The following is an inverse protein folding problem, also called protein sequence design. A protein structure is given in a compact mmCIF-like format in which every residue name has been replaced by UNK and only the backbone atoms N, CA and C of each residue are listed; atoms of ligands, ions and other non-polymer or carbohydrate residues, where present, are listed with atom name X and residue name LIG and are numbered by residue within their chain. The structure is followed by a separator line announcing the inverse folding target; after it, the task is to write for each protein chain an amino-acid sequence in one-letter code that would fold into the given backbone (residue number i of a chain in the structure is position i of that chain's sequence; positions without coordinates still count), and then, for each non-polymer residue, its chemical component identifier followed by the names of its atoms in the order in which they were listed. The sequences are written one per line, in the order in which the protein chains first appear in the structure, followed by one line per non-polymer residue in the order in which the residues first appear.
data_IF_050910710706
#
_entry.id   IF_050910710706
#
_cell.length_a   1.000
_cell.length_b   1.000
_cell.length_c   1.000
_cell.angle_alpha   90.00
_cell.angle_beta   90.00
_cell.angle_gamma   90.00
#
_symmetry.space_group_name_H-M   'P 1'
#
loop_
_entity.id
_entity.type
_entity.pdbx_description
1 polymer ?
#
# COMPACT_ATOMS: atom_id res chain seq x y z
N UNK A 1 3.71 -10.00 -19.72
CA UNK A 1 3.82 -9.77 -18.10
C UNK A 1 3.55 -8.72 -17.36
N UNK A 2 2.49 -9.07 -16.03
CA UNK A 2 1.62 -8.25 -15.54
C UNK A 2 2.55 -6.65 -14.69
N UNK A 3 2.38 -5.93 -14.76
CA UNK A 3 2.96 -4.66 -14.24
C UNK A 3 2.18 -4.66 -12.72
N UNK A 4 3.83 -4.66 -12.27
CA UNK A 4 3.57 -4.08 -10.50
C UNK A 4 2.35 -3.71 -10.01
N UNK A 5 2.47 -2.41 -10.54
CA UNK A 5 1.24 -1.34 -10.33
C UNK A 5 -0.38 -2.17 -10.30
N UNK A 6 -0.43 -2.67 -11.40
CA UNK A 6 -1.24 -3.13 -12.08
C UNK A 6 -2.09 -4.54 -10.99
N UNK A 7 -0.76 -5.50 -10.63
CA UNK A 7 -1.40 -6.21 -9.84
C UNK A 7 -2.13 -5.64 -8.31
N UNK A 8 -0.98 -5.06 -7.48
CA UNK A 8 -1.56 -4.26 -6.84
C UNK A 8 -2.42 -3.09 -6.71
N UNK A 9 -2.89 -2.37 -8.10
CA UNK A 9 -4.44 -2.02 -7.90
C UNK A 9 -5.13 -3.20 -7.90
N UNK A 10 -5.30 -4.44 -8.55
CA UNK A 10 -6.11 -5.20 -8.98
C UNK A 10 -6.84 -5.99 -7.29
N UNK A 11 -5.40 -6.36 -6.29
CA UNK A 11 -5.84 -6.68 -4.90
C UNK A 11 -6.39 -5.74 -4.30
N UNK A 12 -6.16 -4.43 -4.30
CA UNK A 12 -6.76 -3.12 -3.73
C UNK A 12 -8.31 -3.52 -4.06
N UNK A 13 -8.91 -3.25 -5.49
CA UNK A 13 -10.41 -3.44 -5.63
C UNK A 13 -10.93 -4.36 -5.14
N UNK A 14 -10.13 -5.66 -5.01
CA UNK A 14 -10.69 -6.84 -4.98
C UNK A 14 -10.70 -6.82 -2.91
N UNK A 15 -10.25 -5.74 -2.68
CA UNK A 15 -10.52 -5.72 -0.92
C UNK A 15 -9.29 -6.31 -0.24
N UNK A 16 -8.84 -7.30 -1.15
CA UNK A 16 -7.00 -8.15 -0.96
C UNK A 16 -6.34 -7.13 -0.49
N UNK A 17 -6.90 -6.78 1.39
CA UNK A 17 -5.91 -5.64 1.48
C UNK A 17 -5.62 -5.79 3.52
N UNK A 18 -4.20 -5.19 3.95
CA UNK A 18 -4.21 -5.87 5.27
C UNK A 18 -3.34 -4.25 5.72
N UNK A 19 -3.63 -3.88 6.91
CA UNK A 19 -2.68 -2.74 7.16
C UNK A 19 -2.17 -3.48 8.78
N UNK A 20 -0.88 -3.23 8.72
CA UNK A 20 -0.12 -3.56 9.86
C UNK A 20 -0.72 -2.36 10.80
N UNK A 21 -0.38 -2.40 12.22
CA UNK A 21 -0.30 -1.39 13.16
C UNK A 21 -0.19 -0.23 13.11
N UNK A 22 1.03 -0.31 12.52
CA UNK A 22 1.78 0.83 12.42
C UNK A 22 0.84 1.87 11.28
N UNK A 23 0.96 1.38 10.00
CA UNK A 23 -0.24 1.94 9.35
C UNK A 23 -1.29 2.20 9.79
N UNK A 24 -1.97 1.40 10.11
CA UNK A 24 -3.56 1.79 11.22
C UNK A 24 -3.10 3.06 11.41
N UNK A 25 -2.22 3.09 12.85
CA UNK A 25 -1.83 4.37 13.86
C UNK A 25 -2.19 5.25 12.91
N UNK A 26 -1.09 5.64 11.93
CA UNK A 26 -0.81 6.35 11.20
C UNK A 26 -1.83 7.37 10.55
N UNK A 27 -2.69 6.50 9.79
CA UNK A 27 -3.91 7.15 9.16
C UNK A 27 -4.83 7.53 9.75
N UNK A 28 -5.07 6.98 11.22
CA UNK A 28 -6.08 7.28 12.32
C UNK A 28 -5.41 8.73 12.80
N UNK A 29 -4.67 8.82 12.85
CA UNK A 29 -3.86 9.76 13.72
C UNK A 29 -3.70 11.29 12.65
N UNK A 30 -3.81 11.02 11.30
CA UNK A 30 -3.96 11.80 10.45
C UNK A 30 -5.84 12.30 9.40
N UNK A 31 -6.53 11.51 10.25
CA UNK A 31 -8.03 11.32 9.83
C UNK A 31 -7.89 10.66 8.78
N UNK A 32 -7.39 9.73 8.15
CA UNK A 32 -7.59 9.48 7.11
C UNK A 32 -8.65 7.73 7.16
N UNK A 33 -9.35 7.73 6.01
CA UNK A 33 -10.30 6.51 6.45
C UNK A 33 -9.49 5.31 5.42
N UNK A 34 -9.83 4.21 5.45
CA UNK A 34 -9.30 3.40 4.89
C UNK A 34 -9.72 3.24 3.51
N UNK A 35 -11.17 4.01 2.57
CA UNK A 35 -11.38 4.56 1.53
C UNK A 35 -9.93 5.36 0.96
N UNK A 36 -9.91 6.31 1.53
CA UNK A 36 -9.27 7.55 1.19
C UNK A 36 -7.66 6.47 0.67
N UNK A 37 -7.52 5.38 1.88
CA UNK A 37 -5.80 5.18 1.36
C UNK A 37 -5.72 4.15 0.12
N UNK A 38 -7.20 3.53 -0.18
CA UNK A 38 -7.40 2.60 -1.16
C UNK A 38 -7.62 3.46 -2.56
N UNK A 39 -8.57 4.41 -1.98
CA UNK A 39 -8.33 5.37 -3.43
C UNK A 39 -7.49 6.06 -4.35
N UNK A 40 -6.11 6.47 -3.21
CA UNK A 40 -5.16 6.74 -3.55
C UNK A 40 -4.20 5.48 -4.56
N UNK A 41 -4.23 4.45 -4.26
CA UNK A 41 -3.63 3.63 -5.34
C UNK A 41 -4.69 3.21 -6.25
N UNK A 42 -6.02 3.02 -6.09
CA UNK A 42 -6.56 3.55 -7.53
C UNK A 42 -6.42 4.62 -8.75
N UNK A 43 -5.83 5.73 -7.98
CA UNK A 43 -5.50 6.61 -8.55
C UNK A 43 -4.03 6.76 -8.58
N UNK A 44 -3.14 6.03 -8.83
CA UNK A 44 -1.59 6.24 -9.37
C UNK A 44 -1.42 5.31 -9.85
N UNK A 45 -0.69 6.89 -10.84
CA UNK A 45 0.20 6.68 -12.54
C UNK A 45 0.93 5.47 -12.30
N UNK A 46 1.83 5.85 -10.97
CA UNK A 46 3.18 4.87 -10.87
C UNK A 46 3.29 4.71 -9.84
N UNK A 47 4.57 4.14 -8.84
CA UNK A 47 5.27 3.45 -8.62
C UNK A 47 6.48 4.89 -7.91
N UNK A 48 7.02 5.23 -7.13
CA UNK A 48 7.40 6.76 -6.95
C UNK A 48 8.51 5.84 -6.47
N UNK A 49 8.87 4.65 -6.02
CA UNK A 49 9.98 3.88 -5.43
C UNK A 49 10.00 2.38 -5.17
N UNK A 50 10.79 1.76 -5.19
CA UNK A 50 10.86 0.40 -4.64
C UNK A 50 12.07 0.42 -3.70
N UNK A 51 11.69 -0.09 -2.18
CA UNK A 51 12.61 -0.18 -1.53
C UNK A 51 12.65 -1.67 -0.79
N UNK A 52 13.93 -2.31 -0.13
CA UNK A 52 13.98 -3.29 0.44
C UNK A 52 13.17 -3.41 1.97
N UNK A 53 13.01 -4.39 2.02
CA UNK A 53 12.43 -4.48 3.40
C UNK A 53 14.38 -4.60 4.43
N UNK A 54 14.23 -3.74 5.55
CA UNK A 54 15.20 -3.46 6.77
C UNK A 54 15.09 -4.84 7.46
N UNK A 55 14.37 -5.63 7.80
CA UNK A 55 13.77 -7.03 8.26
C UNK A 55 14.73 -8.16 7.99
N UNK A 56 15.48 -8.44 8.68
CA UNK A 56 16.39 -10.16 8.50
C UNK A 56 15.52 -11.40 7.79
N UNK A 57 13.87 -11.19 8.14
CA UNK A 57 13.33 -12.31 8.10
C UNK A 57 12.56 -12.07 6.74
N UNK A 58 12.20 -11.09 6.34
CA UNK A 58 11.79 -10.76 4.98
C UNK A 58 12.56 -9.63 4.45
N UNK A 59 13.86 -10.59 4.06
CA UNK A 59 14.85 -9.45 3.83
C UNK A 59 15.01 -9.31 2.35
N UNK A 60 14.16 -9.79 1.56
CA UNK A 60 13.69 -10.28 -0.03
C UNK A 60 12.43 -9.29 -0.18
N UNK A 61 11.91 -8.87 0.50
CA UNK A 61 10.55 -8.18 0.24
C UNK A 61 10.84 -6.88 -0.21
N UNK A 62 10.18 -6.87 -1.42
CA UNK A 62 10.51 -5.65 -1.98
C UNK A 62 9.16 -4.72 -0.69
N UNK A 63 9.49 -2.97 -0.49
CA UNK A 63 8.66 -1.99 -0.27
C UNK A 63 8.03 -1.35 -1.00
N UNK A 64 7.00 -0.98 -1.92
CA UNK A 64 6.51 -0.05 -2.71
C UNK A 64 6.02 1.63 -1.99
N UNK A 65 6.51 2.18 -2.53
CA UNK A 65 6.09 3.84 -2.14
C UNK A 65 4.77 4.24 -3.32
N UNK A 66 3.94 4.68 -2.86
CA UNK A 66 3.53 5.22 -3.99
C UNK A 66 2.94 6.50 -3.43
N UNK A 67 2.29 7.45 -3.80
CA UNK A 67 1.93 8.70 -3.32
C UNK A 67 1.34 9.11 -4.58
N UNK A 68 -0.26 9.04 -4.35
CA UNK A 68 -1.30 9.98 -5.46
C UNK A 68 -2.21 10.11 -4.35
N UNK A 69 -3.30 11.05 -5.30
CA UNK A 69 -4.62 11.41 -4.46
C UNK A 69 -5.83 10.55 -4.23
N UNK A 70 -6.08 10.83 -3.32
CA UNK A 70 -7.32 10.01 -3.27
C UNK A 70 -8.45 11.15 -4.26
N UNK A 71 -9.75 10.06 -4.00
CA UNK A 71 -10.92 11.17 -4.95
C UNK A 71 -11.31 12.25 -5.09
N UNK A 72 -10.67 12.74 -3.33
CA UNK A 72 -10.86 14.05 -3.17
C UNK A 72 -10.02 14.92 -3.58
N UNK A 73 -8.89 14.51 -4.05
CA UNK A 73 -7.47 15.39 -3.64
C UNK A 73 -6.87 15.38 -3.23
N UNK A 74 -6.80 15.06 -2.05
CA UNK A 74 -5.75 14.60 -1.08
C UNK A 74 -4.78 13.88 -1.15
N UNK A 75 -3.37 14.32 -1.11
CA UNK A 75 -2.36 13.16 -1.50
C UNK A 75 -2.24 12.24 -0.21
N UNK A 76 -1.96 10.94 -0.42
CA UNK A 76 -1.69 10.19 0.56
C UNK A 76 -0.33 9.40 0.35
N UNK A 77 0.72 9.39 1.19
CA UNK A 77 1.91 8.28 0.97
C UNK A 77 1.50 7.06 1.50
N UNK A 78 1.39 5.65 0.98
CA UNK A 78 1.90 4.60 1.20
C UNK A 78 3.16 3.99 0.79
N UNK A 79 3.47 2.81 1.83
CA UNK A 79 4.26 2.05 2.13
C UNK A 79 3.82 1.04 1.84
N UNK A 80 4.09 -0.09 0.92
CA UNK A 80 3.08 -1.66 0.79
C UNK A 80 4.11 -2.71 0.41
N UNK A 81 3.46 -3.73 0.42
CA UNK A 81 4.00 -4.97 -0.17
C UNK A 81 3.09 -6.23 -0.55
N UNK A 82 3.48 -6.95 -1.41
CA UNK A 82 2.37 -8.17 -1.93
C UNK A 82 2.88 -9.01 -0.89
N UNK A 83 2.22 -9.99 -0.21
CA UNK A 83 2.56 -10.95 0.82
C UNK A 83 1.32 -12.40 0.22
N UNK A 84 1.87 -13.53 0.52
CA UNK A 84 0.90 -14.62 0.03
C UNK A 84 1.02 -15.01 2.24
N UNK A 85 -0.30 -15.47 2.25
CA UNK A 85 -0.45 -16.00 3.05
C UNK A 85 -1.27 -17.47 3.09
N UNK A 86 -0.67 -18.59 3.79
CA UNK A 86 -0.84 -19.82 3.37
C UNK A 86 -0.74 -20.41 2.10
N UNK A 87 -0.18 -19.84 1.32
CA UNK A 87 0.47 -20.39 0.46
C UNK A 87 -0.24 -20.31 -1.33
N UNK A 88 -1.67 -19.68 -0.85
CA UNK A 88 -2.63 -19.45 -1.78
C UNK A 88 -2.81 -17.80 -2.00
N UNK A 89 -3.32 -17.63 -1.49
CA UNK A 89 -3.83 -16.10 -1.33
C UNK A 89 -2.79 -15.06 -1.01
N UNK A 90 -3.56 -14.10 -2.03
CA UNK A 90 -2.54 -12.90 -1.98
C UNK A 90 -2.99 -11.57 -1.75
N UNK A 91 -2.49 -10.93 -0.47
CA UNK A 91 -2.51 -9.62 -0.43
C UNK A 91 -1.90 -8.38 -0.28
N UNK A 92 -1.93 -7.24 -0.60
CA UNK A 92 -1.05 -6.14 -0.41
C UNK A 92 -1.38 -5.75 1.20
N UNK A 93 -0.38 -5.44 1.58
CA UNK A 93 -0.06 -5.01 3.01
C UNK A 93 0.49 -3.76 3.32
N UNK A 94 -0.18 -2.61 3.54
CA UNK A 94 0.21 -1.53 3.81
C UNK A 94 1.10 -1.42 5.39
N UNK A 95 2.82 -1.00 4.92
CA UNK A 95 2.87 -1.04 5.93
C UNK A 95 3.39 0.54 6.32
N UNK A 96 2.81 1.31 6.07
CA UNK A 96 2.46 2.91 6.42
C UNK A 96 1.72 3.50 5.67
N UNK A 97 1.17 4.30 6.21
CA UNK A 97 -0.28 4.85 5.26
C UNK A 97 -0.54 6.40 6.01
N UNK A 98 -0.50 7.47 5.37
CA UNK A 98 -0.31 8.78 6.17
C UNK A 98 -0.35 9.81 5.05
N UNK A 99 -0.78 11.30 5.29
CA UNK A 99 -0.50 12.50 4.38
C UNK A 99 0.84 12.22 3.63
N UNK A 100 0.70 12.98 2.50
CA UNK A 100 2.25 13.06 1.68
C UNK A 100 2.16 14.01 2.08
N UNK A 101 3.72 14.30 2.60
CA UNK A 101 4.08 16.24 3.20
C UNK A 101 3.89 17.15 2.03
#
# INVERSE_FOLDING_TARGET
MMDVLVRIKRLVVARRVEFTLKAEEERLREGLSVEDVLESIVNANAIKKVLRSPSRVQARERLYVIESPNFSGTWVYTKGTIRRKQGREVFYVFVSSKLAA
#
